data_IF_041589346942
#
_entry.id   IF_041589346942
#
_cell.length_a   1.000
_cell.length_b   1.000
_cell.length_c   1.000
_cell.angle_alpha   90.00
_cell.angle_beta   90.00
_cell.angle_gamma   90.00
#
_symmetry.space_group_name_H-M   'P 1'
#
loop_
_entity.id
_entity.type
_entity.pdbx_description
1 polymer ?
#
# COMPACT_ATOMS: atom_id res chain seq x y z
N UNK A 1 25.41 -17.48 1.02
CA UNK A 1 24.58 -16.26 0.34
C UNK A 1 23.01 -17.10 0.54
N UNK A 2 22.33 -16.29 0.96
CA UNK A 2 21.16 -17.11 1.83
C UNK A 2 20.13 -17.27 0.35
N UNK A 3 19.59 -18.65 0.73
CA UNK A 3 19.09 -19.23 -0.44
C UNK A 3 17.68 -18.18 -0.86
N UNK A 4 16.87 -17.53 0.12
CA UNK A 4 15.77 -16.44 -0.33
C UNK A 4 16.52 -15.50 -0.91
N UNK A 5 17.95 -14.60 -1.10
CA UNK A 5 18.25 -13.97 -1.88
C UNK A 5 18.67 -14.60 -3.32
N UNK A 6 18.56 -15.74 -3.36
CA UNK A 6 19.09 -16.09 -4.41
C UNK A 6 17.93 -16.60 -5.49
N UNK A 7 16.69 -17.08 -4.58
CA UNK A 7 15.14 -17.06 -4.83
C UNK A 7 15.28 -15.65 -5.43
N UNK A 8 15.37 -14.25 -4.72
CA UNK A 8 15.11 -12.72 -5.63
C UNK A 8 15.57 -12.43 -6.42
N UNK A 9 17.04 -13.06 -6.68
CA UNK A 9 17.57 -13.03 -7.87
C UNK A 9 17.02 -13.37 -8.91
N UNK A 10 16.72 -14.89 -8.94
CA UNK A 10 15.81 -15.64 -9.95
C UNK A 10 14.67 -15.01 -10.01
N UNK A 11 13.74 -14.49 -9.34
CA UNK A 11 12.37 -13.47 -9.50
C UNK A 11 13.21 -11.96 -10.25
N UNK A 12 14.31 -11.76 -10.36
CA UNK A 12 14.96 -10.71 -10.85
C UNK A 12 15.44 -11.26 -12.07
N UNK A 13 16.14 -12.30 -12.21
CA UNK A 13 16.12 -12.54 -13.88
C UNK A 13 14.89 -12.99 -14.91
N UNK A 14 13.90 -13.96 -14.17
CA UNK A 14 12.66 -13.98 -14.92
C UNK A 14 12.02 -12.54 -15.02
N UNK A 15 12.12 -11.72 -14.47
CA UNK A 15 11.19 -9.86 -14.95
C UNK A 15 12.14 -9.23 -15.83
N UNK A 16 13.28 -9.77 -16.06
CA UNK A 16 13.97 -8.77 -17.10
C UNK A 16 13.50 -8.62 -18.65
N UNK A 17 12.43 -9.32 -19.15
CA UNK A 17 12.14 -9.22 -20.49
C UNK A 17 11.17 -8.15 -20.94
N UNK A 18 10.49 -7.33 -20.04
CA UNK A 18 9.73 -5.95 -20.01
C UNK A 18 10.19 -5.12 -19.26
N UNK A 19 10.40 -4.23 -19.34
CA UNK A 19 10.59 -2.97 -18.56
C UNK A 19 9.31 -2.45 -17.97
N UNK A 20 8.40 -2.81 -18.37
CA UNK A 20 7.17 -1.97 -18.02
C UNK A 20 6.76 -2.42 -16.34
N UNK A 21 7.10 -3.83 -16.76
CA UNK A 21 6.96 -4.89 -15.42
C UNK A 21 7.90 -4.68 -14.08
N UNK A 22 8.98 -4.07 -14.69
CA UNK A 22 10.21 -3.62 -13.82
C UNK A 22 9.69 -1.91 -13.23
N UNK A 23 9.21 -1.61 -13.81
CA UNK A 23 8.58 0.01 -13.33
C UNK A 23 7.58 -0.31 -12.54
N UNK A 24 6.69 -0.77 -12.74
CA UNK A 24 5.01 -1.42 -12.28
C UNK A 24 5.92 -1.91 -10.85
N UNK A 25 6.62 -2.78 -10.41
CA UNK A 25 7.15 -3.47 -9.49
C UNK A 25 7.76 -2.27 -8.16
N UNK A 26 8.57 -1.40 -8.67
CA UNK A 26 9.36 -0.47 -7.88
C UNK A 26 7.87 0.81 -7.82
N UNK A 27 6.89 1.20 -8.62
CA UNK A 27 5.90 2.41 -8.27
C UNK A 27 4.70 1.61 -8.05
N UNK A 28 4.21 0.51 -8.13
CA UNK A 28 2.98 0.08 -8.38
C UNK A 28 3.21 -1.70 -8.18
N UNK A 29 1.63 -2.03 -7.09
CA UNK A 29 1.49 -3.14 -6.83
C UNK A 29 1.65 -4.32 -7.84
N UNK A 30 2.89 -5.35 -7.38
CA UNK A 30 3.36 -6.19 -8.70
C UNK A 30 2.20 -6.70 -9.54
N UNK A 31 1.35 -7.52 -8.80
CA UNK A 31 -0.25 -8.03 -8.76
C UNK A 31 -0.48 -7.63 -10.08
N UNK A 32 -0.74 -6.20 -10.63
CA UNK A 32 -1.62 -5.46 -11.50
C UNK A 32 -1.02 -5.89 -12.69
N UNK A 33 -0.02 -6.50 -12.98
CA UNK A 33 0.39 -6.72 -14.30
C UNK A 33 1.66 -8.09 -13.93
N UNK A 34 0.78 -8.82 -13.02
CA UNK A 34 1.67 -10.16 -12.74
C UNK A 34 0.79 -11.30 -13.95
N UNK A 35 1.27 -11.36 -15.26
CA UNK A 35 1.05 -12.19 -15.90
C UNK A 35 1.26 -13.30 -15.91
N UNK A 36 2.28 -13.62 -14.48
CA UNK A 36 2.71 -15.28 -14.04
C UNK A 36 1.60 -15.96 -13.72
N UNK A 37 1.51 -17.09 -13.37
CA UNK A 37 0.79 -17.80 -13.13
C UNK A 37 1.20 -19.32 -11.98
N UNK A 38 2.45 -18.65 -11.50
CA UNK A 38 3.30 -19.17 -10.42
C UNK A 38 3.34 -18.50 -9.16
N UNK A 39 2.36 -17.94 -8.69
CA UNK A 39 2.44 -17.55 -7.39
C UNK A 39 0.83 -17.62 -6.85
N UNK A 40 0.78 -18.88 -6.56
CA UNK A 40 -0.39 -19.92 -6.44
C UNK A 40 -1.55 -19.22 -5.88
N UNK A 41 -1.05 -18.14 -4.94
CA UNK A 41 -2.55 -17.99 -3.91
C UNK A 41 -2.73 -16.57 -3.63
N UNK A 42 -1.96 -15.26 -3.90
CA UNK A 42 -2.23 -14.34 -3.41
C UNK A 42 -2.22 -12.71 -3.74
N UNK A 43 -2.09 -12.64 -5.18
CA UNK A 43 -2.42 -11.56 -5.95
C UNK A 43 -3.52 -11.47 -6.26
N UNK A 44 -4.46 -10.54 -5.93
CA UNK A 44 -5.71 -9.97 -6.83
C UNK A 44 -5.09 -9.00 -7.72
N UNK A 45 -5.11 -9.61 -8.97
CA UNK A 45 -5.22 -8.98 -10.10
C UNK A 45 -6.31 -8.00 -10.55
N UNK A 46 -5.89 -7.25 -10.38
CA UNK A 46 -7.07 -5.44 -11.10
C UNK A 46 -7.12 -6.27 -12.34
N UNK A 47 -7.19 -7.60 -12.56
CA UNK A 47 -7.39 -7.92 -13.92
C UNK A 47 -9.08 -7.94 -13.83
N UNK A 48 -9.76 -7.42 -14.47
CA UNK A 48 -11.09 -7.36 -14.87
C UNK A 48 -11.69 -8.30 -15.33
N UNK A 49 -12.59 -9.73 -15.35
CA UNK A 49 -13.14 -10.69 -16.50
C UNK A 49 -13.87 -9.80 -17.61
N UNK A 50 -13.14 -10.23 -18.75
CA UNK A 50 -13.63 -9.49 -20.00
C UNK A 50 -15.56 -9.68 -20.01
N UNK A 51 -16.40 -10.47 -19.30
CA UNK A 51 -17.71 -10.56 -18.96
C UNK A 51 -18.13 -9.30 -18.33
N UNK A 52 -17.22 -8.58 -17.57
CA UNK A 52 -17.79 -7.47 -16.31
C UNK A 52 -17.03 -6.07 -17.06
N UNK A 53 -16.65 -5.96 -18.38
CA UNK A 53 -16.41 -4.70 -18.80
C UNK A 53 -16.82 -4.20 -19.92
N UNK A 54 -17.28 -3.05 -19.76
CA UNK A 54 -18.06 -2.36 -21.14
C UNK A 54 -16.86 -2.23 -21.70
N UNK A 55 -16.89 -2.60 -23.06
CA UNK A 55 -16.05 -2.52 -24.42
C UNK A 55 -15.00 -1.64 -24.77
N UNK A 56 -16.23 0.02 -23.84
CA UNK A 56 -16.04 1.04 -24.27
C UNK A 56 -14.52 1.57 -23.29
N UNK A 57 -14.42 0.72 -22.35
CA UNK A 57 -13.45 1.06 -21.27
C UNK A 57 -11.89 0.45 -21.82
N UNK A 58 -12.17 -0.18 -22.73
CA UNK A 58 -10.98 -0.90 -23.41
C UNK A 58 -10.04 -0.47 -24.67
N UNK A 59 -8.85 0.01 -23.98
CA UNK A 59 -8.11 1.01 -25.11
C UNK A 59 -7.35 0.23 -26.07
N UNK A 60 -7.98 0.48 -27.57
CA UNK A 60 -7.84 -0.39 -28.57
C UNK A 60 -6.32 0.00 -29.23
N UNK A 61 -5.89 1.75 -28.30
CA UNK A 61 -4.29 1.77 -29.08
C UNK A 61 -3.59 0.71 -28.54
N UNK A 62 -4.05 -0.03 -27.73
CA UNK A 62 -2.79 -1.35 -27.10
C UNK A 62 -3.03 -2.60 -28.63
N UNK A 63 -1.79 -3.01 -29.11
CA UNK A 63 -2.20 -3.95 -30.03
C UNK A 63 -2.77 -5.80 -29.21
N UNK A 64 -2.41 -6.06 -28.09
CA UNK A 64 -2.38 -7.02 -27.27
C UNK A 64 -4.44 -7.36 -26.50
N UNK A 65 -5.15 -7.91 -26.37
CA UNK A 65 -5.70 -7.78 -25.52
C UNK A 65 -5.62 -7.86 -24.16
N UNK A 66 -4.83 -9.17 -23.58
CA UNK A 66 -4.08 -8.67 -23.01
C UNK A 66 -3.70 -7.59 -22.17
N UNK A 67 -3.12 -6.60 -22.98
CA UNK A 67 -2.80 -5.08 -22.41
C UNK A 67 -3.95 -4.42 -22.45
N UNK A 68 -5.05 -4.30 -23.20
CA UNK A 68 -6.04 -3.29 -23.13
C UNK A 68 -6.64 -3.48 -21.49
N UNK A 69 -6.66 -5.14 -21.41
CA UNK A 69 -7.62 -5.46 -20.40
C UNK A 69 -6.46 -5.00 -18.83
N UNK A 70 -5.46 -5.15 -18.81
CA UNK A 70 -4.76 -4.69 -17.80
C UNK A 70 -4.34 -3.29 -17.40
N UNK A 71 -4.57 -2.52 -18.56
CA UNK A 71 -4.35 -0.91 -18.93
C UNK A 71 -5.34 -0.70 -18.17
N UNK A 72 -7.04 -1.49 -18.00
CA UNK A 72 -8.33 -1.09 -18.07
C UNK A 72 -8.44 -1.17 -16.90
N UNK A 73 -7.83 -2.22 -15.91
CA UNK A 73 -7.68 -2.79 -14.64
C UNK A 73 -7.01 -1.27 -13.98
N UNK A 74 -5.76 -1.29 -14.20
CA UNK A 74 -4.90 0.04 -13.69
C UNK A 74 -5.58 0.91 -13.53
N UNK A 75 -6.30 1.58 -14.72
CA UNK A 75 -7.47 2.94 -14.63
C UNK A 75 -8.27 2.85 -13.54
N UNK A 76 -9.13 1.68 -13.33
CA UNK A 76 -10.16 1.87 -12.46
C UNK A 76 -9.85 1.70 -11.09
N UNK A 77 -8.24 0.98 -10.98
CA UNK A 77 -7.75 0.96 -9.66
C UNK A 77 -7.07 2.38 -9.02
N UNK A 78 -6.52 2.97 -10.06
CA UNK A 78 -6.37 4.64 -10.12
C UNK A 78 -7.18 5.24 -9.82
N UNK A 79 -8.49 4.98 -10.05
CA UNK A 79 -9.80 5.81 -9.81
C UNK A 79 -10.41 5.39 -8.55
N UNK A 80 -10.28 4.25 -7.96
CA UNK A 80 -10.59 3.92 -6.92
C UNK A 80 -11.49 2.97 -6.67
N UNK A 81 -11.91 2.40 -7.81
CA UNK A 81 -12.88 0.85 -8.25
C UNK A 81 -12.19 0.21 -7.15
N UNK A 82 -12.72 -0.19 -6.21
CA UNK A 82 -12.87 -1.53 -5.30
C UNK A 82 -13.16 -2.97 -5.72
N UNK A 83 -12.12 -3.41 -6.38
CA UNK A 83 -12.21 -4.55 -7.59
C UNK A 83 -11.87 -5.90 -6.39
N UNK A 84 -13.27 -6.78 -6.47
CA UNK A 84 -12.44 -8.58 -6.09
C UNK A 84 -12.44 -9.27 -7.10
N UNK A 85 -11.22 -9.71 -6.58
CA UNK A 85 -10.41 -10.69 -7.03
C UNK A 85 -10.96 -11.96 -7.01
N UNK A 86 -10.97 -12.48 -8.36
CA UNK A 86 -11.67 -13.89 -8.43
C UNK A 86 -10.73 -14.93 -9.11
N UNK A 87 -9.81 -15.23 -7.94
CA UNK A 87 -8.22 -16.25 -7.85
C UNK A 87 -8.83 -17.42 -9.35
N UNK A 88 -9.72 -18.00 -9.32
CA UNK A 88 -10.30 -18.56 -10.43
C UNK A 88 -10.41 -18.40 -11.55
N UNK A 89 -10.63 -17.16 -11.77
CA UNK A 89 -10.89 -16.67 -13.27
C UNK A 89 -9.15 -16.07 -13.95
N UNK A 90 -8.43 -15.93 -13.04
CA UNK A 90 -7.19 -15.40 -13.34
C UNK A 90 -6.36 -17.12 -14.41
N UNK A 91 -6.48 -17.96 -13.25
CA UNK A 91 -5.78 -19.28 -14.00
C UNK A 91 -6.47 -19.31 -15.70
N UNK A 92 -7.58 -18.78 -16.32
CA UNK A 92 -7.77 -19.14 -17.13
C UNK A 92 -7.57 -18.01 -18.54
N UNK A 93 -6.52 -17.28 -18.23
CA UNK A 93 -6.19 -16.28 -19.14
C UNK A 93 -4.94 -16.49 -20.03
N UNK A 94 -5.46 -16.45 -21.16
CA UNK A 94 -4.31 -16.91 -22.21
C UNK A 94 -2.95 -15.91 -21.79
N UNK A 95 -1.91 -16.64 -21.79
CA UNK A 95 -1.25 -16.35 -21.36
C UNK A 95 -0.19 -15.04 -22.29
N UNK A 96 -0.77 -14.64 -23.39
CA UNK A 96 -0.27 -13.44 -24.26
C UNK A 96 0.44 -12.32 -23.42
N UNK A 97 1.65 -12.71 -23.87
CA UNK A 97 2.66 -11.34 -22.96
C UNK A 97 2.06 -9.91 -24.05
N UNK A 98 1.99 -8.90 -23.13
CA UNK A 98 2.28 -7.78 -24.17
C UNK A 98 3.38 -7.29 -24.97
N UNK A 99 3.10 -7.14 -26.05
CA UNK A 99 4.00 -6.65 -27.53
C UNK A 99 4.74 -5.71 -26.95
N UNK A 100 5.89 -5.14 -27.65
CA UNK A 100 7.10 -4.24 -27.41
C UNK A 100 6.16 -2.78 -27.55
N UNK A 101 5.18 -2.62 -28.28
CA UNK A 101 4.50 -1.32 -28.49
C UNK A 101 3.58 -1.15 -27.69
N UNK A 102 2.92 -2.13 -27.12
CA UNK A 102 2.25 -1.77 -25.91
C UNK A 102 2.93 -1.35 -24.18
N UNK A 103 4.29 -1.98 -24.31
CA UNK A 103 5.04 -1.38 -23.10
C UNK A 103 5.19 0.21 -23.58
N UNK A 104 5.56 0.69 -24.85
CA UNK A 104 5.79 1.74 -24.85
C UNK A 104 4.69 2.84 -25.00
N UNK A 105 3.20 2.23 -25.18
CA UNK A 105 1.81 3.01 -25.43
C UNK A 105 1.94 3.53 -23.91
N UNK A 106 1.84 2.08 -22.60
CA UNK A 106 1.75 2.05 -21.08
C UNK A 106 2.92 2.96 -20.47
N UNK A 107 4.21 3.32 -20.85
CA UNK A 107 4.85 4.04 -20.26
C UNK A 107 4.66 5.45 -20.59
N UNK A 108 4.10 5.81 -22.22
CA UNK A 108 3.64 7.14 -22.62
C UNK A 108 2.80 7.97 -21.64
N UNK A 109 2.00 6.80 -21.78
CA UNK A 109 0.33 7.09 -21.32
C UNK A 109 0.55 7.15 -19.87
N UNK A 110 1.39 6.76 -19.29
CA UNK A 110 1.32 7.06 -17.41
C UNK A 110 2.39 7.36 -17.03
N UNK A 111 3.87 7.75 -17.74
CA UNK A 111 4.76 8.15 -17.01
C UNK A 111 5.17 9.28 -18.22
N UNK A 112 4.98 9.67 -19.04
CA UNK A 112 5.42 10.20 -20.21
C UNK A 112 6.38 9.79 -21.31
N UNK A 113 7.06 11.09 -21.84
CA UNK A 113 8.08 10.91 -22.54
C UNK A 113 9.06 10.84 -22.46
N UNK A 114 9.75 11.63 -21.29
CA UNK A 114 11.08 11.47 -20.72
C UNK A 114 11.19 9.76 -20.31
N UNK A 115 10.23 8.87 -19.33
CA UNK A 115 10.42 7.34 -19.10
C UNK A 115 10.73 6.55 -20.59
N UNK A 116 10.00 6.75 -21.51
CA UNK A 116 10.12 6.42 -22.61
C UNK A 116 11.48 6.38 -23.19
N UNK A 117 12.19 7.52 -23.15
CA UNK A 117 13.40 8.23 -24.25
C UNK A 117 14.33 7.06 -22.98
N UNK A 118 13.80 7.08 -21.36
CA UNK A 118 15.05 6.57 -20.37
C UNK A 118 14.94 4.77 -20.78
N UNK A 119 13.70 4.27 -21.67
CA UNK A 119 13.27 2.87 -21.31
C UNK A 119 14.06 2.65 -22.62
N UNK A 120 13.89 3.50 -23.65
CA UNK A 120 14.52 2.97 -25.04
C UNK A 120 16.29 3.02 -24.64
N UNK A 121 16.66 4.02 -24.14
CA UNK A 121 18.43 3.75 -24.05
C UNK A 121 18.70 2.81 -22.83
N UNK A 122 18.06 2.09 -22.05
CA UNK A 122 18.68 1.08 -21.46
C UNK A 122 18.35 0.00 -22.05
N UNK A 123 17.38 -0.43 -22.65
CA UNK A 123 16.90 -1.37 -23.62
C UNK A 123 18.28 -1.77 -24.52
N UNK A 124 18.28 -0.16 -25.64
CA UNK A 124 19.61 -0.28 -26.09
C UNK A 124 21.06 -0.59 -25.84
N UNK A 125 21.05 -0.07 -24.33
CA UNK A 125 22.61 -0.38 -23.65
C UNK A 125 22.24 -2.15 -23.08
N UNK A 126 21.53 -2.50 -22.99
CA UNK A 126 21.11 -4.10 -22.51
C UNK A 126 21.22 -4.98 -23.57
N UNK A 127 21.34 -4.26 -24.93
CA UNK A 127 21.52 -5.10 -26.04
C UNK A 127 20.59 -5.94 -26.79
N UNK A 128 19.45 -5.51 -26.43
CA UNK A 128 18.14 -5.55 -27.35
C UNK A 128 18.49 -5.48 -28.66
N UNK A 129 17.42 -5.80 -29.44
CA UNK A 129 17.43 -5.86 -30.76
C UNK A 129 16.69 -3.93 -30.98
N UNK A 130 18.12 -3.36 -31.89
CA UNK A 130 17.84 -1.65 -31.65
C UNK A 130 16.85 -1.46 -32.95
N UNK A 131 16.57 -1.76 -34.06
CA UNK A 131 16.02 -1.85 -34.65
C UNK A 131 14.30 -1.83 -34.48
N UNK A 132 13.89 -2.75 -33.58
CA UNK A 132 12.53 -3.26 -33.60
C UNK A 132 12.44 -1.66 -31.83
N UNK A 133 13.02 -1.82 -31.58
CA UNK A 133 13.19 -0.56 -30.14
C UNK A 133 13.07 0.53 -31.09
N UNK A 134 13.56 1.00 -31.73
CA UNK A 134 13.75 2.48 -32.40
C UNK A 134 11.88 2.22 -33.09
N UNK A 135 11.50 1.54 -33.81
CA UNK A 135 10.55 1.81 -34.41
C UNK A 135 9.14 1.84 -33.84
N UNK A 136 9.28 0.95 -32.58
CA UNK A 136 7.84 0.83 -31.68
C UNK A 136 7.69 2.48 -30.76
N UNK A 137 9.07 2.17 -30.50
CA UNK A 137 9.44 4.03 -29.70
C UNK A 137 8.90 5.17 -30.52
N UNK A 138 8.93 5.42 -32.13
CA UNK A 138 8.81 5.66 -32.95
C UNK A 138 7.02 5.92 -33.49
N UNK A 139 6.54 4.74 -33.51
CA UNK A 139 5.22 4.42 -33.73
C UNK A 139 4.31 4.99 -32.29
N UNK A 140 4.62 4.72 -31.29
CA UNK A 140 3.76 5.43 -30.24
C UNK A 140 4.09 6.54 -29.45
N UNK A 141 5.05 7.49 -30.52
CA UNK A 141 5.26 8.77 -30.45
C UNK A 141 3.91 10.21 -30.16
N UNK A 142 2.90 9.34 -30.48
CA UNK A 142 1.54 10.06 -30.43
C UNK A 142 0.52 10.19 -28.93
N UNK A 143 0.84 9.15 -28.74
CA UNK A 143 0.38 8.63 -26.90
C UNK A 143 1.01 9.92 -26.19
N UNK A 144 0.11 10.37 -25.63
CA UNK A 144 -0.02 11.85 -24.55
C UNK A 144 -0.48 11.29 -23.37
N UNK A 145 0.32 11.94 -22.20
CA UNK A 145 0.47 11.37 -20.89
C UNK A 145 -0.99 11.67 -20.44
N UNK A 146 -1.54 11.14 -19.58
CA UNK A 146 -3.06 10.96 -19.00
C UNK A 146 -2.59 11.57 -17.63
N UNK A 147 -3.88 12.39 -16.62
CA UNK A 147 -3.66 12.36 -15.26
C UNK A 147 -4.41 11.12 -14.92
N UNK A 148 -4.10 9.97 -14.59
CA UNK A 148 -4.88 8.52 -14.50
C UNK A 148 -5.98 8.72 -12.88
N UNK A 149 -5.69 9.74 -12.16
CA UNK A 149 -6.20 9.87 -10.91
C UNK A 149 -6.70 11.45 -10.70
N UNK A 150 -7.05 11.92 -11.97
CA UNK A 150 -8.45 12.30 -12.78
C UNK A 150 -9.83 11.61 -12.53
N UNK A 151 -10.49 12.52 -11.81
CA UNK A 151 -12.01 11.97 -11.76
C UNK A 151 -12.52 11.02 -10.89
N UNK A 152 -11.74 10.62 -9.76
CA UNK A 152 -11.68 9.53 -9.02
C UNK A 152 -13.36 8.97 -8.47
N UNK A 153 -14.14 7.61 -8.49
CA UNK A 153 -15.32 6.91 -8.07
C UNK A 153 -15.09 7.69 -6.35
N UNK A 154 -16.27 8.07 -6.38
CA UNK A 154 -16.74 8.36 -4.62
C UNK A 154 -17.83 7.71 -4.24
N UNK A 155 -17.95 7.41 -2.58
CA UNK A 155 -18.24 6.79 -2.09
C UNK A 155 -19.25 7.51 -1.42
N UNK A 156 -20.24 8.23 -1.82
CA UNK A 156 -20.79 8.57 -0.94
C UNK A 156 -22.11 8.23 0.19
N UNK A 157 -22.28 6.99 0.35
CA UNK A 157 -22.85 5.93 0.69
C UNK A 157 -22.07 5.92 2.46
N UNK A 158 -20.94 6.25 2.30
CA UNK A 158 -19.75 5.93 3.13
C UNK A 158 -20.30 7.11 4.46
N UNK A 159 -20.52 8.45 4.54
CA UNK A 159 -20.65 9.54 5.15
C UNK A 159 -22.12 8.70 6.13
N UNK A 160 -22.71 8.66 5.54
CA UNK A 160 -24.18 8.15 6.42
C UNK A 160 -23.89 6.29 6.79
N UNK A 161 -22.96 6.25 6.72
CA UNK A 161 -22.73 4.03 6.93
C UNK A 161 -23.19 4.01 8.36
N UNK A 162 -23.67 3.38 9.12
CA UNK A 162 -23.57 2.66 10.19
C UNK A 162 -22.90 1.63 10.21
N UNK A 163 -22.13 1.58 11.41
CA UNK A 163 -21.12 0.29 11.35
C UNK A 163 -21.30 -0.36 12.23
N UNK A 164 -21.69 -1.75 12.15
CA UNK A 164 -22.13 -3.27 13.19
C UNK A 164 -20.48 -2.91 13.63
N UNK A 165 -19.59 -3.49 13.28
CA UNK A 165 -18.57 -3.26 13.78
C UNK A 165 -17.80 -2.51 15.05
N UNK A 166 -18.30 -1.09 14.50
CA UNK A 166 -18.11 -0.53 15.58
C UNK A 166 -19.53 -0.38 16.97
N UNK A 167 -20.42 -0.70 16.51
CA UNK A 167 -21.42 -1.03 17.71
C UNK A 167 -21.28 -2.52 18.77
N UNK A 168 -20.62 -3.06 17.99
CA UNK A 168 -19.64 -5.03 18.68
C UNK A 168 -18.57 -4.16 19.59
N UNK A 169 -18.22 -3.08 19.66
CA UNK A 169 -17.20 -2.92 20.06
C UNK A 169 -15.60 -3.25 20.27
N UNK A 170 -15.16 -3.63 19.36
CA UNK A 170 -13.87 -4.11 19.59
C UNK A 170 -12.71 -4.04 20.18
N UNK A 171 -11.95 -4.45 20.63
CA UNK A 171 -10.70 -4.32 21.32
C UNK A 171 -9.77 -3.35 20.73
N UNK A 172 -9.32 -2.24 20.64
CA UNK A 172 -8.10 -2.02 20.00
C UNK A 172 -7.41 -1.46 20.78
N UNK A 173 -5.69 -1.53 19.99
CA UNK A 173 -4.63 -1.42 20.73
C UNK A 173 -4.18 -0.74 19.42
N UNK A 174 -3.56 0.72 20.43
CA UNK A 174 -2.80 1.68 19.42
C UNK A 174 -1.28 1.72 20.05
N UNK A 175 -0.22 1.06 19.21
CA UNK A 175 1.04 0.93 19.08
C UNK A 175 1.65 2.05 18.90
N UNK A 176 2.38 2.88 19.49
CA UNK A 176 3.33 3.81 19.59
C UNK A 176 4.56 3.23 19.92
N UNK A 177 5.75 3.80 19.51
CA UNK A 177 7.25 3.49 19.38
C UNK A 177 7.57 5.02 19.65
N UNK A 178 8.35 4.95 20.37
CA UNK A 178 8.77 6.72 20.61
C UNK A 178 10.74 6.27 21.33
N UNK A 179 11.02 7.56 20.91
CA UNK A 179 12.39 7.57 21.27
C UNK A 179 12.99 9.28 21.39
N UNK A 180 13.07 9.66 22.55
CA UNK A 180 13.58 10.92 23.16
C UNK A 180 12.58 11.82 22.50
N UNK A 181 11.27 11.70 22.41
CA UNK A 181 10.05 12.79 22.03
C UNK A 181 9.25 13.21 22.59
N UNK A 182 9.21 12.83 24.08
CA UNK A 182 8.06 13.11 24.93
C UNK A 182 7.00 14.73 24.72
N UNK A 183 8.00 15.61 24.49
CA UNK A 183 7.27 16.71 24.12
C UNK A 183 5.78 16.48 22.92
N UNK A 184 6.49 15.76 21.89
CA UNK A 184 5.65 15.28 20.85
C UNK A 184 4.45 14.31 21.08
N UNK A 185 4.98 13.21 21.80
CA UNK A 185 4.00 12.28 22.51
C UNK A 185 3.23 12.67 23.33
N UNK A 186 2.78 13.82 24.31
CA UNK A 186 2.27 14.75 24.91
C UNK A 186 1.04 14.87 24.32
N UNK A 187 1.01 15.39 22.90
CA UNK A 187 0.39 15.98 22.41
C UNK A 187 -0.50 14.78 22.06
N UNK A 188 0.05 13.88 21.32
CA UNK A 188 -0.17 12.41 21.06
C UNK A 188 -1.56 11.78 21.74
N UNK A 189 -0.86 11.85 23.36
CA UNK A 189 -1.60 11.19 24.31
C UNK A 189 -3.02 12.10 24.43
N UNK A 190 -2.84 13.33 24.34
CA UNK A 190 -4.04 14.30 24.55
C UNK A 190 -4.98 13.81 23.59
N UNK A 191 -4.14 13.55 22.21
CA UNK A 191 -5.61 13.62 20.71
C UNK A 191 -6.25 12.21 21.50
N UNK A 192 -5.48 11.03 22.07
CA UNK A 192 -5.89 10.09 22.28
C UNK A 192 -7.02 10.05 23.51
N UNK A 193 -7.09 10.79 24.45
CA UNK A 193 -7.92 11.25 25.44
C UNK A 193 -9.29 11.66 24.68
N UNK A 194 -8.81 12.40 23.83
CA UNK A 194 -10.54 13.07 23.31
C UNK A 194 -11.10 12.20 22.40
N UNK A 195 -10.40 10.80 21.68
CA UNK A 195 -11.38 9.75 21.06
C UNK A 195 -12.55 9.64 21.48
N UNK A 196 -13.35 9.36 20.80
CA UNK A 196 -14.67 9.34 21.09
C UNK A 196 -14.99 7.38 20.97
N UNK A 197 -14.81 7.04 20.30
CA UNK A 197 -14.15 5.67 20.71
C UNK A 197 -13.57 5.23 22.11
N UNK A 198 -14.00 4.27 22.45
CA UNK A 198 -13.57 4.07 24.08
C UNK A 198 -12.62 2.78 24.85
N UNK A 199 -13.19 1.36 24.16
CA UNK A 199 -12.45 0.24 23.82
C UNK A 199 -11.19 0.37 23.27
N UNK A 200 -10.25 1.05 23.72
CA UNK A 200 -8.66 0.95 23.50
C UNK A 200 -7.64 0.78 24.13
N UNK A 201 -6.65 0.39 24.14
CA UNK A 201 -5.46 0.31 24.86
C UNK A 201 -4.06 1.16 24.34
N UNK A 202 -3.32 2.00 25.02
CA UNK A 202 -2.20 2.32 24.38
C UNK A 202 -1.04 1.79 24.81
N UNK A 203 -0.39 0.79 23.82
CA UNK A 203 1.04 0.37 24.16
C UNK A 203 2.14 1.10 23.41
N UNK A 204 2.73 1.83 24.80
CA UNK A 204 3.74 2.92 24.00
C UNK A 204 5.27 1.70 24.44
N UNK A 205 6.37 1.74 23.14
CA UNK A 205 7.51 1.12 23.35
C UNK A 205 8.24 2.40 23.44
N UNK A 206 8.44 2.51 24.59
CA UNK A 206 9.84 3.70 24.82
C UNK A 206 11.13 2.96 24.84
N UNK A 207 11.87 3.78 24.11
CA UNK A 207 13.18 3.64 23.43
C UNK A 207 14.09 4.56 23.79
N UNK A 208 13.49 5.64 25.06
CA UNK A 208 14.39 7.11 25.41
C UNK A 208 15.53 6.70 25.98
N UNK A 209 16.75 7.33 25.79
CA UNK A 209 18.02 7.06 26.74
C UNK A 209 17.62 7.60 28.26
N UNK A 210 16.81 8.76 28.32
CA UNK A 210 16.08 9.23 29.62
C UNK A 210 14.64 8.73 29.49
N UNK A 211 14.48 7.63 30.72
CA UNK A 211 13.32 7.14 30.33
C UNK A 211 12.27 7.55 31.90
N UNK A 212 10.86 7.95 31.63
CA UNK A 212 10.62 8.60 32.69
C UNK A 212 8.79 8.31 33.04
N UNK A 213 8.93 7.06 33.45
CA UNK A 213 7.41 6.10 33.46
C UNK A 213 6.42 7.15 34.47
N UNK A 214 7.04 8.43 34.85
CA UNK A 214 5.65 9.57 35.41
C UNK A 214 5.33 9.84 34.71
N UNK A 215 6.26 10.55 33.32
CA UNK A 215 5.45 10.90 32.09
C UNK A 215 4.07 10.33 32.13
N UNK A 216 3.45 9.39 31.87
CA UNK A 216 2.86 8.54 31.22
C UNK A 216 1.60 8.82 32.57
N UNK A 217 1.63 8.49 33.56
CA UNK A 217 0.93 8.81 34.74
C UNK A 217 -0.20 10.18 35.04
N UNK A 218 0.15 11.22 33.73
CA UNK A 218 -1.24 12.30 33.55
C UNK A 218 -2.17 12.33 32.83
N UNK A 219 -1.79 11.06 32.12
CA UNK A 219 -3.14 10.93 31.36
C UNK A 219 -4.38 10.17 31.98
N UNK A 220 -5.41 10.32 31.36
CA UNK A 220 -6.40 9.11 31.29
C UNK A 220 -6.64 8.37 30.11
N UNK A 221 -5.21 7.28 30.39
CA UNK A 221 -5.92 6.19 28.79
C UNK A 221 -5.48 4.87 29.63
N UNK A 222 -5.98 3.77 29.01
CA UNK A 222 -4.99 2.57 29.50
C UNK A 222 -3.74 2.51 29.07
N UNK A 223 -2.49 2.96 29.60
CA UNK A 223 -0.98 3.02 28.72
C UNK A 223 -0.41 1.89 29.52
N UNK A 224 -0.29 1.24 28.41
CA UNK A 224 0.77 -0.24 29.29
C UNK A 224 2.01 0.12 28.09
N UNK A 225 2.85 0.73 29.41
CA UNK A 225 4.75 1.19 28.69
C UNK A 225 5.37 0.30 29.12
N UNK A 226 6.24 -0.41 28.08
CA UNK A 226 7.36 -1.05 27.60
C UNK A 226 8.81 -0.28 27.40
N UNK A 227 9.71 -0.36 28.33
CA UNK A 227 11.31 0.51 28.31
C UNK A 227 11.54 -0.84 27.27
N UNK A 228 12.34 -0.18 26.40
CA UNK A 228 12.58 -0.77 25.05
C UNK A 228 14.38 -0.22 25.13
N UNK A 229 15.50 -1.14 25.54
CA UNK A 229 16.78 -0.47 25.64
C UNK A 229 17.47 -1.10 23.58
N UNK A 230 17.49 -1.27 23.23
CA UNK A 230 17.42 -1.39 21.89
C UNK A 230 16.63 -0.67 21.24
N UNK A 231 17.36 0.52 20.20
CA UNK A 231 16.38 1.54 19.63
C UNK A 231 16.03 0.97 18.20
N UNK A 232 15.08 0.14 18.07
CA UNK A 232 14.64 -0.65 16.64
C UNK A 232 13.26 -0.64 16.97
N UNK A 233 12.52 0.00 15.84
CA UNK A 233 11.65 0.26 15.54
C UNK A 233 10.66 -1.06 15.45
N UNK A 234 11.40 -1.80 14.49
CA UNK A 234 10.39 -3.19 13.92
C UNK A 234 10.00 -4.16 15.06
N UNK A 235 11.20 -4.00 15.91
CA UNK A 235 11.08 -4.67 17.00
C UNK A 235 10.60 -4.61 17.71
N UNK A 236 10.25 -3.43 18.11
CA UNK A 236 9.23 -2.20 18.85
C UNK A 236 7.69 -2.53 18.58
N UNK A 237 7.44 -2.40 17.61
CA UNK A 237 5.93 -2.83 16.55
C UNK A 237 6.19 -4.09 17.12
N UNK A 238 6.98 -5.19 16.28
CA UNK A 238 6.83 -6.66 16.79
C UNK A 238 6.24 -7.52 18.45
N UNK A 239 6.74 -6.56 19.25
CA UNK A 239 6.62 -6.57 20.64
C UNK A 239 5.60 -6.05 20.88
N UNK A 240 4.71 -5.03 20.67
CA UNK A 240 3.90 -4.63 20.60
C UNK A 240 2.75 -5.34 20.81
N UNK A 241 2.68 -6.05 18.80
CA UNK A 241 1.73 -7.09 18.54
C UNK A 241 1.77 -8.56 19.78
N UNK A 242 3.12 -8.76 19.91
CA UNK A 242 3.00 -10.08 20.72
C UNK A 242 2.39 -9.52 21.82
N UNK A 243 2.10 -8.61 22.61
CA UNK A 243 2.14 -8.45 23.84
C UNK A 243 0.43 -7.92 24.55
N UNK A 244 -0.51 -8.04 23.04
CA UNK A 244 -1.94 -7.98 23.69
C UNK A 244 -2.62 -8.49 22.88
N UNK A 245 -3.55 -8.78 23.03
CA UNK A 245 -4.82 -9.67 23.04
C UNK A 245 -6.09 -9.25 22.11
N UNK A 246 -5.50 -7.74 21.48
CA UNK A 246 -6.67 -7.03 21.18
C UNK A 246 -7.51 -7.39 19.14
N UNK A 247 -8.31 -7.21 18.43
CA UNK A 247 -8.95 -7.61 17.11
C UNK A 247 -8.25 -6.99 16.75
N UNK A 248 -8.14 -5.60 16.48
CA UNK A 248 -7.86 -4.38 15.81
C UNK A 248 -6.16 -3.90 16.75
N UNK A 249 -5.35 -3.56 15.56
CA UNK A 249 -3.64 -2.96 16.38
C UNK A 249 -3.37 -1.64 15.01
N UNK A 250 -3.82 -0.58 15.78
CA UNK A 250 -3.80 0.44 15.15
C UNK A 250 -1.79 1.00 15.41
N UNK A 251 -1.34 1.39 14.38
CA UNK A 251 -0.23 1.73 14.56
C UNK A 251 -0.62 3.53 14.30
N UNK A 252 0.87 3.71 14.74
CA UNK A 252 0.87 5.52 14.74
C UNK A 252 2.08 5.77 15.39
N UNK A 253 2.38 6.86 15.15
CA UNK A 253 3.96 7.49 15.39
C UNK A 253 3.47 8.56 16.45
N UNK A 254 4.97 8.90 17.16
CA UNK A 254 4.49 9.64 18.73
C UNK A 254 4.83 11.24 18.09
N UNK A 255 4.60 11.86 16.89
CA UNK A 255 5.08 13.36 16.48
C UNK A 255 3.35 13.38 15.40
N UNK A 256 2.76 12.53 15.57
CA UNK A 256 1.44 12.88 14.58
C UNK A 256 0.11 13.52 15.26
N UNK A 257 -0.49 14.16 14.60
CA UNK A 257 -2.08 14.83 15.32
C UNK A 257 -3.06 14.42 14.49
N UNK A 258 -4.30 14.09 15.31
CA UNK A 258 -5.68 13.14 14.92
C UNK A 258 -6.79 13.69 15.31
N UNK A 259 -7.83 13.78 14.83
CA UNK A 259 -9.06 13.44 15.35
C UNK A 259 -10.05 13.36 16.50
N UNK A 260 -10.63 13.67 17.06
CA UNK A 260 -11.43 12.27 17.83
C UNK A 260 -12.44 11.49 17.69
N UNK A 261 -12.37 11.14 16.54
CA UNK A 261 -12.93 10.14 15.54
C UNK A 261 -11.41 9.22 14.96
N UNK A 262 -10.70 9.32 14.96
CA UNK A 262 -9.38 8.81 14.15
C UNK A 262 -9.87 7.23 14.13
N UNK A 263 -9.96 6.66 15.42
CA UNK A 263 -10.32 5.31 15.79
C UNK A 263 -11.57 4.56 15.15
N UNK A 264 -12.51 5.16 15.38
CA UNK A 264 -13.56 4.73 14.47
C UNK A 264 -13.68 5.06 13.59
N UNK A 265 -13.17 5.84 12.64
CA UNK A 265 -12.99 6.24 11.05
C UNK A 265 -12.55 5.03 10.54
N UNK A 266 -11.46 4.44 11.38
CA UNK A 266 -10.36 3.49 10.50
C UNK A 266 -11.12 2.13 10.84
N UNK A 267 -12.01 1.61 12.25
CA UNK A 267 -12.84 0.77 11.67
C UNK A 267 -14.55 0.81 11.12
N UNK A 268 -14.98 2.04 10.65
CA UNK A 268 -16.01 2.54 9.75
C UNK A 268 -15.03 2.03 8.32
N UNK A 269 -14.45 2.51 8.26
CA UNK A 269 -13.57 2.27 6.73
C UNK A 269 -13.19 0.79 6.83
N UNK A 270 -12.63 -0.24 7.61
CA UNK A 270 -12.68 -1.75 7.45
C UNK A 270 -14.20 -2.41 7.45
N UNK A 271 -15.22 -1.75 8.28
CA UNK A 271 -16.30 -2.48 7.83
C UNK A 271 -16.87 -2.32 6.41
N UNK A 272 -17.25 -1.03 5.98
CA UNK A 272 -17.40 -0.40 5.03
C UNK A 272 -17.08 -1.11 3.60
N UNK A 273 -15.73 -1.42 3.95
CA UNK A 273 -14.95 -2.24 2.32
C UNK A 273 -14.86 -3.49 2.36
N UNK A 274 -15.21 -3.67 3.72
CA UNK A 274 -15.00 -5.21 4.13
C UNK A 274 -13.07 -5.35 3.91
N UNK A 275 -12.40 -4.81 4.23
CA UNK A 275 -11.09 -4.47 3.79
C UNK A 275 -9.96 -5.11 5.53
N UNK A 276 -8.89 -5.77 5.53
CA UNK A 276 -8.53 -6.22 6.75
C UNK A 276 -7.51 -5.21 7.16
N UNK A 277 -7.37 -4.18 6.25
CA UNK A 277 -5.83 -3.30 6.42
C UNK A 277 -6.82 -1.64 6.24
N UNK A 278 -6.59 -0.61 7.02
CA UNK A 278 -7.21 0.64 7.05
C UNK A 278 -5.78 1.39 7.00
N UNK A 279 -5.54 1.92 5.82
CA UNK A 279 -4.76 3.22 6.09
C UNK A 279 -4.76 4.68 5.36
N UNK A 280 -4.59 5.89 6.73
CA UNK A 280 -5.07 6.70 6.17
C UNK A 280 -3.87 7.53 6.00
N UNK A 281 -3.90 8.61 5.55
CA UNK A 281 -3.11 9.99 4.70
C UNK A 281 -2.44 11.01 6.49
N UNK A 282 -1.14 11.23 6.03
CA UNK A 282 -0.87 11.65 6.80
C UNK A 282 -0.20 13.19 6.14
N UNK A 283 -0.59 14.18 6.53
CA UNK A 283 -0.62 15.27 6.28
C UNK A 283 0.33 16.17 6.82
N UNK A 284 1.33 16.63 6.04
CA UNK A 284 2.54 17.42 6.67
C UNK A 284 2.01 19.18 6.99
N UNK A 285 1.92 19.46 8.52
CA UNK A 285 1.61 20.70 9.07
C UNK A 285 1.69 22.03 8.18
N UNK A 286 3.04 22.08 7.37
CA UNK A 286 2.90 23.60 6.76
C UNK A 286 2.77 23.08 5.64
N UNK A 287 0.89 22.47 5.29
CA UNK A 287 0.35 22.88 4.76
C UNK A 287 0.45 22.44 3.01
N UNK A 288 1.49 21.12 2.70
CA UNK A 288 1.91 20.51 1.52
C UNK A 288 0.25 20.09 0.68
N UNK A 289 0.40 20.32 -0.52
CA UNK A 289 -0.65 19.86 -1.33
C UNK A 289 0.07 18.24 -1.38
N UNK A 290 -1.72 17.70 -1.00
CA UNK A 290 -1.71 16.24 -0.71
C UNK A 290 -1.97 16.17 -2.59
N UNK A 291 -0.94 14.36 -2.66
CA UNK A 291 -1.10 13.92 -4.15
C UNK A 291 -2.68 14.08 -3.88
N UNK A 292 -3.07 13.99 -5.56
CA UNK A 292 -4.66 13.02 -6.30
C UNK A 292 -4.77 12.05 -5.96
N UNK A 293 -4.03 11.01 -5.76
CA UNK A 293 -3.81 9.76 -5.23
C UNK A 293 -4.60 9.29 -4.07
N UNK A 294 -4.14 10.37 -2.89
CA UNK A 294 -4.58 9.91 -1.44
C UNK A 294 -5.94 10.98 -1.17
N UNK A 295 -6.64 11.36 -1.99
CA UNK A 295 -7.73 11.95 -1.80
C UNK A 295 -8.98 11.44 -1.75
N UNK A 296 -8.77 10.32 -2.13
CA UNK A 296 -9.93 9.30 -2.16
C UNK A 296 -9.83 7.92 -1.53
N UNK A 297 -10.88 6.82 -1.30
CA UNK A 297 -10.59 5.57 -1.21
C UNK A 297 -10.27 4.76 -2.25
N UNK A 298 -9.26 4.27 -2.11
CA UNK A 298 -8.76 3.18 -2.97
C UNK A 298 -7.86 1.72 -2.64
N UNK A 299 -7.50 0.96 -2.92
CA UNK A 299 -6.65 0.17 -2.89
C UNK A 299 -5.71 0.75 -2.87
N UNK A 300 -4.87 0.91 -1.56
CA UNK A 300 -3.43 1.29 -1.07
C UNK A 300 -2.13 0.64 -2.10
N UNK A 301 -1.51 1.27 -2.29
CA UNK A 301 -0.11 0.99 -3.01
C UNK A 301 0.82 1.06 -1.35
N UNK A 302 0.88 1.75 -0.69
CA UNK A 302 1.50 1.67 0.39
C UNK A 302 1.00 1.63 1.82
N UNK A 303 1.40 0.67 2.70
CA UNK A 303 0.86 0.78 4.29
C UNK A 303 2.02 2.01 4.85
N UNK A 304 1.48 2.94 5.36
CA UNK A 304 1.75 3.77 6.04
C UNK A 304 1.49 3.08 7.82
N UNK A 305 2.80 2.57 8.28
CA UNK A 305 2.76 2.49 9.88
C UNK A 305 3.04 3.49 10.65
N UNK A 306 2.75 4.74 10.14
CA UNK A 306 2.45 6.02 10.99
C UNK A 306 0.89 6.09 11.40
N UNK A 307 0.07 5.64 10.32
CA UNK A 307 -1.75 5.81 10.59
C UNK A 307 -2.32 4.55 9.71
N UNK A 308 -2.03 3.13 10.48
CA UNK A 308 -2.79 2.05 9.69
C UNK A 308 -3.35 1.34 10.77
N UNK A 309 -4.26 0.65 10.37
CA UNK A 309 -5.19 -0.33 11.44
C UNK A 309 -5.61 -1.80 10.71
N UNK A 310 -4.80 -2.21 11.38
CA UNK A 310 -5.21 -3.88 11.06
C UNK A 310 -5.10 -4.70 11.83
N UNK A 311 -6.21 -5.89 11.25
CA UNK A 311 -6.93 -6.86 11.90
C UNK A 311 -6.28 -7.83 11.86
N UNK A 312 -5.78 -8.77 13.92
CA UNK A 312 -4.78 -9.14 14.39
C UNK A 312 -4.54 -10.32 13.19
N UNK A 313 -5.08 -11.16 12.77
CA UNK A 313 -5.26 -12.30 12.14
C UNK A 313 -4.71 -12.29 10.45
N UNK A 314 -3.99 -11.19 10.22
CA UNK A 314 -3.17 -10.89 9.10
C UNK A 314 -2.18 -10.59 9.58
N UNK A 315 -1.47 -10.36 10.67
CA UNK A 315 0.05 -10.95 11.02
C UNK A 315 -0.24 -12.60 11.57
N UNK A 316 -1.71 -13.33 11.54
CA UNK A 316 -1.23 -14.32 11.64
C UNK A 316 -0.82 -15.32 10.15
N UNK A 317 -1.34 -14.45 8.90
CA UNK A 317 -1.09 -14.71 7.64
C UNK A 317 0.05 -14.34 6.94
N UNK A 318 0.30 -13.35 7.14
CA UNK A 318 1.91 -13.33 6.75
C UNK A 318 2.73 -12.76 7.50
N UNK A 319 2.58 -12.95 8.53
CA UNK A 319 3.70 -12.75 9.40
C UNK A 319 3.84 -11.21 10.07
N UNK A 320 4.87 -11.14 10.93
CA UNK A 320 5.39 -9.89 11.55
C UNK A 320 6.20 -8.97 10.95
N UNK A 321 6.21 -7.94 10.92
CA UNK A 321 7.45 -6.63 10.24
C UNK A 321 8.69 -7.36 10.21
N UNK A 322 9.64 -7.51 9.12
CA UNK A 322 10.60 -7.84 8.92
C UNK A 322 11.82 -7.21 9.92
N UNK A 323 12.45 -7.46 10.86
CA UNK A 323 13.24 -6.82 11.86
C UNK A 323 14.94 -6.57 11.77
N UNK A 324 14.51 -7.30 9.70
CA UNK A 324 15.85 -6.80 8.96
C UNK A 324 15.98 -5.02 8.39
N UNK A 325 14.76 -4.80 8.29
CA UNK A 325 14.53 -2.98 8.27
C UNK A 325 15.06 -2.36 9.43
N UNK A 326 14.93 -2.75 10.59
CA UNK A 326 15.27 -1.89 11.84
C UNK A 326 16.56 -1.15 11.29
N UNK A 327 16.92 -0.02 11.28
CA UNK A 327 17.49 1.55 10.91
C UNK A 327 17.50 1.64 9.34
N UNK A 328 16.55 1.23 8.95
CA UNK A 328 16.59 1.35 7.59
C UNK A 328 14.82 1.89 7.27
N UNK A 329 14.61 2.46 6.29
CA UNK A 329 13.32 2.56 5.48
C UNK A 329 12.85 1.72 4.94
N UNK A 330 11.54 1.40 4.45
CA UNK A 330 11.02 0.57 3.50
C UNK A 330 10.61 -0.84 4.17
N UNK A 331 10.41 -0.68 5.76
CA UNK A 331 10.06 -1.89 6.27
C UNK A 331 8.60 -2.64 6.53
N UNK A 332 7.61 -1.09 6.39
CA UNK A 332 6.43 -0.90 5.94
C UNK A 332 5.80 -1.41 4.64
N UNK A 333 6.86 -0.78 3.78
CA UNK A 333 6.45 -1.22 2.07
C UNK A 333 6.85 -2.66 1.87
N UNK A 334 8.00 -3.01 2.64
CA UNK A 334 7.79 -4.92 3.05
C UNK A 334 6.63 -5.56 3.23
N UNK A 335 6.57 -4.92 4.32
CA UNK A 335 5.23 -5.36 4.56
C UNK A 335 3.58 -5.67 3.79
N UNK A 336 3.66 -4.30 3.39
CA UNK A 336 2.43 -3.98 2.02
C UNK A 336 3.19 -4.96 1.38
N UNK A 337 3.95 -5.56 0.81
CA UNK A 337 4.53 -6.17 -0.31
C UNK A 337 3.71 -7.52 -0.08
N UNK A 338 3.94 -8.18 1.01
CA UNK A 338 3.54 -9.63 1.61
C UNK A 338 2.32 -9.72 1.48
#
# INVERSE_FOLDING_TARGET
MDQRFIALLKKFNYSCDSVIFQFIRYTQPGWLFNLRPTIEEDFASCYIPEENIDPAFLDITYETHTARLADAGYRLWCKGVLLESNTNEIKNISAEKPGLQDEYIFIRKYWGNAWAYYTLLIRLFTFKNPVNEINHFFKTRYIKKIDVFDSPIMYPAYENFYSELIATTPKVAVIIPTLNRYTYLKDVLHDLEQQTYKNFEVLVFDQSDDFQPEFYTQFQLDIKITKQVEKKLWTARNNAIKSTTASYLLFFDDDSRVGSDWISEHLKCIDFFNCDISAGVSLAVTGQKISKSYAYFRWADQFDSGNAMVKRDVFKKIGLFDEQFNGMRMGDGEFAYR
#
